data_IF_871582296833
#
_entry.id   IF_871582296833
#
_cell.length_a   1.000
_cell.length_b   1.000
_cell.length_c   1.000
_cell.angle_alpha   90.00
_cell.angle_beta   90.00
_cell.angle_gamma   90.00
#
_symmetry.space_group_name_H-M   'P 1'
#
loop_
_entity.id
_entity.type
_entity.pdbx_description
1 polymer ?
#
# COMPACT_ATOMS: atom_id res chain seq x y z
N UNK A 1 -19.31 10.54 5.37
CA UNK A 1 -18.62 10.88 4.26
C UNK A 1 -17.10 9.76 4.44
N UNK A 2 -17.24 8.86 3.79
CA UNK A 2 -16.06 7.84 3.83
C UNK A 2 -14.95 8.29 2.94
N UNK A 3 -14.21 8.96 3.76
CA UNK A 3 -12.67 8.99 3.47
C UNK A 3 -11.86 8.15 3.07
N UNK A 4 -11.83 7.36 1.84
CA UNK A 4 -10.68 6.25 1.32
C UNK A 4 -9.19 6.39 1.62
N UNK A 5 -8.71 7.75 1.73
CA UNK A 5 -7.41 7.93 1.98
C UNK A 5 -7.24 8.24 3.50
N UNK A 6 -6.50 7.35 3.78
CA UNK A 6 -6.20 7.18 5.74
C UNK A 6 -4.46 7.15 5.22
N UNK A 7 -3.97 8.06 6.44
CA UNK A 7 -2.65 8.60 6.63
C UNK A 7 -1.76 7.26 6.65
N UNK A 8 -2.64 5.94 7.02
CA UNK A 8 -2.04 4.96 6.87
C UNK A 8 -1.48 4.72 5.54
N UNK A 9 -2.87 4.76 4.40
CA UNK A 9 -2.22 3.97 3.10
C UNK A 9 -1.53 5.02 2.40
N UNK A 10 -1.38 6.28 2.48
CA UNK A 10 -0.30 7.55 2.40
C UNK A 10 1.34 6.98 2.37
N UNK A 11 1.16 6.06 3.99
CA UNK A 11 2.47 6.13 4.48
C UNK A 11 2.65 4.52 3.88
N UNK A 12 2.02 3.77 3.51
CA UNK A 12 2.03 2.80 2.81
C UNK A 12 2.68 2.89 1.33
N UNK A 13 2.01 3.69 0.32
CA UNK A 13 2.34 3.93 -0.80
C UNK A 13 3.48 5.22 -0.81
N UNK A 14 3.67 5.85 0.04
CA UNK A 14 5.08 6.45 -0.24
C UNK A 14 5.96 5.38 0.26
N UNK A 15 6.39 4.23 1.25
CA UNK A 15 7.19 2.95 1.44
C UNK A 15 7.34 2.03 0.22
N UNK A 16 6.41 2.08 -0.33
CA UNK A 16 6.69 1.30 -1.71
C UNK A 16 7.05 1.82 -2.79
N UNK A 17 6.85 3.40 -2.81
CA UNK A 17 7.73 4.59 -3.99
C UNK A 17 9.14 4.61 -3.25
N UNK A 18 9.42 4.44 -2.20
CA UNK A 18 10.60 4.91 -1.75
C UNK A 18 11.66 3.75 -1.99
N UNK A 19 11.36 2.29 -1.55
CA UNK A 19 11.51 1.02 -1.65
C UNK A 19 12.01 0.31 -2.71
N UNK A 20 10.76 0.72 -3.60
CA UNK A 20 10.53 0.16 -4.75
C UNK A 20 9.81 -1.50 -4.91
N UNK A 21 9.83 -2.15 -3.90
CA UNK A 21 9.07 -3.54 -3.73
C UNK A 21 7.83 -3.54 -2.11
N UNK A 22 6.92 -4.46 -2.37
CA UNK A 22 5.72 -4.59 -0.99
C UNK A 22 6.50 -5.41 0.23
N UNK A 23 8.00 -5.65 0.17
CA UNK A 23 8.47 -6.60 1.17
C UNK A 23 9.34 -5.31 1.92
N UNK A 24 10.01 -4.81 1.04
CA UNK A 24 11.00 -3.61 1.95
C UNK A 24 10.17 -2.36 2.56
N UNK A 25 9.20 -1.93 1.52
CA UNK A 25 8.53 -1.51 2.01
C UNK A 25 7.69 -2.13 3.97
N UNK A 26 7.50 -2.99 3.44
CA UNK A 26 6.90 -3.48 5.14
C UNK A 26 8.03 -3.41 6.13
N UNK A 27 9.12 -3.97 5.60
CA UNK A 27 10.49 -3.84 6.82
C UNK A 27 10.78 -2.65 6.99
N UNK A 28 10.44 -1.98 6.40
CA UNK A 28 10.41 -0.19 6.43
C UNK A 28 9.39 0.61 7.87
N UNK A 29 8.66 -0.11 7.16
CA UNK A 29 7.30 0.41 8.45
C UNK A 29 7.14 -0.62 9.26
N UNK A 30 8.03 -1.52 9.73
CA UNK A 30 8.18 -2.67 10.94
C UNK A 30 6.51 -3.64 10.64
N UNK A 31 5.87 -3.57 9.55
CA UNK A 31 5.29 -4.58 9.20
C UNK A 31 5.35 -5.81 8.83
N UNK A 32 4.40 -6.37 8.20
CA UNK A 32 4.83 -7.94 7.64
C UNK A 32 3.97 -7.58 6.28
N UNK A 33 4.66 -8.21 5.47
CA UNK A 33 4.21 -8.23 3.68
C UNK A 33 2.92 -7.92 3.47
N UNK A 34 2.00 -9.08 4.32
CA UNK A 34 0.55 -9.36 4.13
C UNK A 34 -0.30 -7.50 4.85
N UNK A 35 0.22 -7.04 5.57
CA UNK A 35 -0.64 -6.12 6.06
C UNK A 35 -0.30 -4.90 5.16
N UNK A 36 0.77 -4.65 3.95
CA UNK A 36 1.44 -3.91 2.88
C UNK A 36 0.02 -4.10 1.73
N UNK A 37 0.10 -5.33 1.75
CA UNK A 37 -1.01 -5.61 0.29
C UNK A 37 -2.13 -5.48 0.66
N UNK A 38 -2.82 -5.83 1.92
CA UNK A 38 -3.62 -5.76 1.88
C UNK A 38 -4.23 -3.86 1.98
N UNK A 39 -3.59 -2.91 2.74
CA UNK A 39 -3.57 -1.65 2.92
C UNK A 39 -3.91 -1.13 1.41
N UNK A 40 -2.59 -1.45 0.48
CA UNK A 40 -2.77 -1.36 -0.91
C UNK A 40 -4.16 -1.98 -1.67
N UNK A 41 -4.65 -2.90 -1.59
CA UNK A 41 -5.63 -3.60 -2.09
C UNK A 41 -6.90 -3.56 -1.67
N UNK A 42 -6.80 -2.74 -0.52
CA UNK A 42 -8.10 -1.81 0.60
C UNK A 42 -8.39 -0.65 -0.26
N UNK A 43 -7.49 0.28 -0.27
CA UNK A 43 -7.09 1.68 -0.96
C UNK A 43 -7.44 1.51 -2.47
N UNK A 44 -7.45 0.45 -3.24
CA UNK A 44 -7.89 0.16 -4.88
C UNK A 44 -9.19 0.15 -5.01
N UNK A 45 -9.73 -0.76 -4.10
CA UNK A 45 -11.25 -1.17 -3.81
C UNK A 45 -11.84 0.19 -3.39
N UNK A 46 -11.45 1.36 -2.53
CA UNK A 46 -12.30 2.33 -2.10
C UNK A 46 -12.29 3.71 -2.96
N UNK A 47 -11.20 3.43 -3.83
CA UNK A 47 -10.86 4.16 -4.95
C UNK A 47 -11.07 3.93 -6.46
N UNK A 48 -11.36 2.54 -6.82
CA UNK A 48 -11.95 1.98 -8.09
C UNK A 48 -11.02 2.14 -8.72
N UNK A 49 -9.41 2.05 -8.01
CA UNK A 49 -8.53 2.66 -9.06
C UNK A 49 -7.89 1.29 -8.72
N UNK A 50 -6.30 0.72 -9.91
CA UNK A 50 -5.47 -0.12 -9.43
C UNK A 50 -4.07 1.11 -9.52
N UNK A 51 -3.59 0.93 -8.62
CA UNK A 51 -2.10 1.78 -8.20
C UNK A 51 -1.01 0.70 -8.49
N UNK A 52 -1.05 -0.22 -7.85
CA UNK A 52 0.37 -1.14 -8.59
C UNK A 52 0.08 -2.46 -9.20
N UNK A 53 1.07 -2.86 -10.24
CA UNK A 53 1.01 -3.55 -11.28
C UNK A 53 1.88 -4.73 -10.64
N UNK A 54 1.66 -6.31 -10.56
CA UNK A 54 2.41 -7.00 -10.27
C UNK A 54 2.95 -7.58 -11.54
N UNK A 55 4.42 -7.36 -11.57
CA UNK A 55 5.02 -8.06 -12.97
C UNK A 55 4.96 -9.79 -12.48
N UNK A 56 4.76 -10.25 -13.30
CA UNK A 56 4.85 -11.78 -13.56
C UNK A 56 6.09 -12.09 -13.98
#
# INVERSE_FOLDING_TARGET
>A
MKYPITLDALEVLDAIARKGSFAAAANELYRVPSVISYTVQKLEQDLDVVLFRKEI
#
